data_IF_536209015355
#
_entry.id   IF_536209015355
#
_cell.length_a   1.000
_cell.length_b   1.000
_cell.length_c   1.000
_cell.angle_alpha   90.00
_cell.angle_beta   90.00
_cell.angle_gamma   90.00
#
_symmetry.space_group_name_H-M   'P 1'
#
loop_
_entity.id
_entity.type
_entity.pdbx_description
1 polymer ?
#
# COMPACT_ATOMS: atom_id res chain seq x y z
N UNK A 1 27.42 20.98 12.04
CA UNK A 1 26.32 20.85 11.27
C UNK A 1 26.21 20.08 10.00
N UNK A 2 25.61 19.08 10.43
CA UNK A 2 25.48 17.57 9.28
C UNK A 2 24.30 17.71 8.85
N UNK A 3 24.36 17.93 7.42
CA UNK A 3 22.99 17.96 6.55
C UNK A 3 21.96 16.59 6.57
N UNK A 4 21.49 16.29 7.42
CA UNK A 4 20.27 15.10 6.82
C UNK A 4 19.96 15.24 6.08
N UNK A 5 20.08 14.47 5.14
CA UNK A 5 19.86 13.91 3.19
C UNK A 5 19.22 13.17 4.02
N UNK A 6 17.65 13.48 4.16
CA UNK A 6 16.62 12.23 4.24
C UNK A 6 16.82 11.39 2.84
N UNK A 7 16.88 10.50 2.85
CA UNK A 7 16.59 9.30 1.67
C UNK A 7 15.51 9.73 1.05
N UNK A 8 15.88 9.29 -0.31
CA UNK A 8 14.24 9.68 -1.01
C UNK A 8 13.70 8.62 -0.81
N UNK A 9 12.25 9.35 -0.38
CA UNK A 9 10.90 8.63 -0.02
C UNK A 9 10.42 7.14 -0.70
N UNK A 10 10.96 6.78 -1.65
CA UNK A 10 11.01 5.92 -2.39
C UNK A 10 11.12 4.27 -2.05
N UNK A 11 12.43 4.54 -1.01
CA UNK A 11 12.88 3.63 -0.78
C UNK A 11 12.25 2.65 0.22
N UNK A 12 11.00 1.81 0.43
CA UNK A 12 10.94 0.71 1.41
C UNK A 12 10.29 -0.37 0.50
N UNK A 13 10.63 -0.54 -0.69
CA UNK A 13 9.65 -1.81 -1.53
C UNK A 13 9.76 -2.59 -0.99
N UNK A 14 9.06 -3.69 -0.44
CA UNK A 14 9.20 -5.04 0.45
C UNK A 14 9.19 -5.49 -0.85
N UNK A 15 10.63 -6.84 -1.18
CA UNK A 15 9.82 -7.56 -1.54
C UNK A 15 8.38 -8.48 -1.77
N UNK A 16 8.14 -8.92 -2.83
CA UNK A 16 7.18 -9.67 -3.39
C UNK A 16 6.98 -11.06 -2.19
N UNK A 17 6.11 -11.46 -1.67
CA UNK A 17 6.09 -13.26 -1.10
C UNK A 17 6.09 -14.08 -2.12
N UNK A 18 6.84 -14.91 -1.41
CA UNK A 18 7.10 -16.16 -2.99
C UNK A 18 6.25 -17.29 -3.12
N UNK A 19 4.86 -16.90 -2.95
CA UNK A 19 3.79 -18.25 -3.19
C UNK A 19 3.74 -18.15 -4.98
N UNK A 20 4.08 -19.38 -5.48
CA UNK A 20 4.22 -19.59 -6.54
C UNK A 20 2.85 -19.35 -7.12
N UNK A 21 2.56 -18.98 -8.43
CA UNK A 21 1.59 -17.84 -9.12
C UNK A 21 0.21 -18.93 -9.86
N UNK A 22 0.32 -20.46 -9.90
CA UNK A 22 -0.47 -21.48 -9.84
C UNK A 22 -1.68 -21.94 -9.47
N UNK A 23 -1.89 -21.67 -7.90
CA UNK A 23 -2.62 -21.85 -7.06
C UNK A 23 -3.21 -20.74 -5.72
N UNK A 24 -3.19 -19.75 -6.58
CA UNK A 24 -3.34 -18.39 -5.76
C UNK A 24 -5.00 -17.89 -6.05
N UNK A 25 -5.53 -18.36 -5.07
CA UNK A 25 -6.85 -17.79 -4.57
C UNK A 25 -6.72 -15.97 -4.45
N UNK A 26 -7.98 -15.37 -5.51
CA UNK A 26 -8.07 -13.88 -5.23
C UNK A 26 -7.56 -13.50 -3.84
N UNK A 27 -8.09 -14.16 -2.74
CA UNK A 27 -7.73 -13.59 -1.61
C UNK A 27 -6.22 -13.56 -1.20
N UNK A 28 -6.01 -14.44 -1.51
CA UNK A 28 -4.27 -14.84 -1.34
C UNK A 28 -3.55 -13.89 -2.14
N UNK A 29 -3.97 -13.45 -3.62
CA UNK A 29 -3.41 -13.09 -4.38
C UNK A 29 -3.77 -11.26 -3.69
N UNK A 30 -4.91 -10.75 -3.38
CA UNK A 30 -5.32 -9.66 -2.96
C UNK A 30 -4.15 -9.37 -1.16
N UNK A 31 -3.91 -10.49 -0.30
CA UNK A 31 -2.77 -10.71 0.61
C UNK A 31 -1.36 -10.13 0.43
N UNK A 32 -0.86 -11.06 -0.86
CA UNK A 32 0.09 -11.18 -1.19
C UNK A 32 0.86 -9.16 -2.24
N UNK A 33 -0.65 -8.99 -2.72
CA UNK A 33 -0.48 -7.55 -3.29
C UNK A 33 -0.32 -6.26 -1.73
N UNK A 34 -1.10 -6.46 -0.83
CA UNK A 34 -1.42 -5.71 0.41
C UNK A 34 0.23 -5.91 1.24
N UNK A 35 0.71 -7.10 1.43
CA UNK A 35 2.21 -7.30 1.57
C UNK A 35 3.53 -6.44 1.10
N UNK A 36 3.16 -5.85 0.48
CA UNK A 36 3.93 -5.02 -0.64
C UNK A 36 3.98 -3.79 -0.40
N UNK A 37 3.33 -3.38 0.52
CA UNK A 37 2.48 -1.50 0.11
C UNK A 37 2.61 -1.87 2.21
N UNK A 38 3.30 -0.67 2.51
CA UNK A 38 3.28 -0.36 4.32
C UNK A 38 2.43 -0.43 5.03
N UNK A 39 2.57 -0.53 6.47
CA UNK A 39 1.09 -0.53 7.43
C UNK A 39 0.35 0.28 6.75
N UNK A 40 0.85 2.04 7.04
CA UNK A 40 0.47 2.90 7.56
C UNK A 40 -0.23 3.04 5.87
N UNK A 41 0.28 2.57 4.58
CA UNK A 41 -0.81 2.64 3.41
C UNK A 41 -1.83 2.01 3.39
N UNK A 42 -1.99 0.85 4.25
CA UNK A 42 -2.63 -0.21 4.03
C UNK A 42 -3.91 -0.16 5.24
N UNK A 43 -3.74 0.75 6.25
CA UNK A 43 -4.51 1.28 7.42
C UNK A 43 -5.09 2.10 6.76
N UNK A 44 -4.69 2.97 6.16
CA UNK A 44 -5.24 4.30 5.31
C UNK A 44 -6.23 3.52 4.09
N UNK A 45 -5.63 2.79 3.54
CA UNK A 45 -6.70 1.66 2.45
C UNK A 45 -7.85 0.85 3.02
N UNK A 46 -7.38 0.97 4.16
CA UNK A 46 -8.81 0.01 4.86
C UNK A 46 -9.90 0.29 5.20
N UNK A 47 -9.09 1.90 5.78
CA UNK A 47 -10.30 2.53 6.58
C UNK A 47 -11.13 3.25 5.11
N UNK A 48 -10.32 3.64 4.52
CA UNK A 48 -11.33 4.11 3.07
C UNK A 48 -12.45 3.33 2.74
N UNK A 49 -11.73 1.57 2.20
CA UNK A 49 -12.82 1.03 1.17
C UNK A 49 -13.06 0.09 2.35
N UNK A 50 -12.52 -0.59 2.93
CA UNK A 50 -13.39 -1.49 3.83
C UNK A 50 -14.29 -0.59 4.90
N UNK A 51 -13.88 0.45 6.02
CA UNK A 51 -14.76 1.01 6.62
C UNK A 51 -15.24 2.18 5.71
N UNK A 52 -15.08 2.69 4.88
CA UNK A 52 -15.90 3.65 3.97
C UNK A 52 -16.13 5.11 4.43
N UNK A 53 -14.51 5.05 5.40
CA UNK A 53 -14.51 6.17 5.61
C UNK A 53 -13.50 7.68 5.28
N UNK A 54 -14.42 8.62 4.70
CA UNK A 54 -13.78 9.59 3.73
C UNK A 54 -12.35 10.19 3.99
N UNK A 55 -11.28 10.38 3.26
CA UNK A 55 -9.80 10.79 3.87
C UNK A 55 -9.90 12.13 4.91
N UNK A 56 -10.79 13.19 4.95
CA UNK A 56 -10.94 14.29 6.07
C UNK A 56 -11.28 13.66 7.35
N UNK A 57 -12.14 12.47 7.20
CA UNK A 57 -12.53 12.02 8.68
C UNK A 57 -11.33 11.17 9.23
N UNK A 58 -10.50 10.56 8.54
CA UNK A 58 -9.11 9.81 8.51
C UNK A 58 -7.91 10.52 9.19
N UNK A 59 -7.96 11.86 8.25
CA UNK A 59 -6.88 13.03 8.62
C UNK A 59 -7.21 13.42 10.44
N UNK A 60 -8.52 13.66 10.84
CA UNK A 60 -9.14 13.66 11.91
C UNK A 60 -9.03 12.53 13.01
N UNK A 61 -9.18 11.68 12.51
CA UNK A 61 -9.46 10.56 13.47
C UNK A 61 -7.85 10.27 13.94
N UNK A 62 -6.75 9.96 12.71
CA UNK A 62 -5.25 9.39 13.26
C UNK A 62 -4.31 11.14 13.36
N UNK A 63 -4.91 12.24 13.66
CA UNK A 63 -4.08 13.25 13.78
C UNK A 63 -2.82 13.59 12.56
N UNK A 64 -3.07 13.16 11.30
CA UNK A 64 -2.35 13.28 10.14
C UNK A 64 -2.88 14.22 9.44
N UNK A 65 -1.76 15.19 9.01
CA UNK A 65 -2.70 16.03 7.78
C UNK A 65 -3.16 15.34 6.67
N UNK A 66 -4.03 15.95 5.90
CA UNK A 66 -5.10 15.73 4.79
C UNK A 66 -3.64 15.28 3.33
N UNK A 67 -3.27 16.17 3.38
CA UNK A 67 -2.18 15.91 1.98
C UNK A 67 -1.25 14.58 2.25
N UNK A 68 -1.12 14.36 3.62
CA UNK A 68 -0.10 13.22 3.94
C UNK A 68 -1.16 11.91 3.74
N UNK A 69 -2.64 11.72 4.45
CA UNK A 69 -3.45 10.63 3.90
C UNK A 69 -3.55 10.36 2.48
N UNK A 70 -4.25 11.64 2.04
CA UNK A 70 -4.02 11.53 0.65
C UNK A 70 -2.39 11.17 -0.15
N UNK A 71 -1.52 11.39 0.00
CA UNK A 71 -0.49 10.90 -0.63
C UNK A 71 -0.27 9.31 -0.19
N UNK A 72 -0.41 9.03 1.08
CA UNK A 72 -0.85 7.34 1.51
C UNK A 72 -1.90 6.57 0.61
N UNK A 73 -3.14 7.02 0.80
CA UNK A 73 -3.75 6.74 -0.54
C UNK A 73 -3.25 6.12 -1.94
N UNK A 74 -2.71 7.42 -2.50
CA UNK A 74 -1.99 7.36 -3.76
C UNK A 74 -1.11 6.05 -3.69
N UNK A 75 0.28 6.16 -2.91
CA UNK A 75 1.14 5.34 -3.23
C UNK A 75 0.47 4.08 -3.03
N UNK A 76 -0.44 3.41 -2.12
CA UNK A 76 -0.81 2.43 -1.45
C UNK A 76 -1.48 1.75 -2.58
N UNK A 77 -2.19 2.42 -3.11
CA UNK A 77 -3.23 2.37 -4.05
C UNK A 77 -2.40 2.19 -5.31
N UNK A 78 -1.48 2.54 -5.80
CA UNK A 78 -0.35 2.23 -6.85
C UNK A 78 0.56 0.80 -6.41
N UNK A 79 0.64 0.82 -5.79
CA UNK A 79 1.86 -0.53 -4.98
C UNK A 79 1.12 -1.61 -4.65
N UNK A 80 -0.18 -1.39 -4.36
CA UNK A 80 -0.76 -2.90 -4.70
C UNK A 80 -1.83 -2.72 -6.09
N UNK A 81 -2.34 -2.35 -6.61
CA UNK A 81 -2.20 -2.32 -8.18
C UNK A 81 -1.17 -2.72 -9.13
N UNK A 82 -0.08 -2.94 -8.87
CA UNK A 82 1.18 -2.48 -9.35
C UNK A 82 1.71 -4.18 -8.80
N UNK A 83 1.16 -4.92 -7.53
CA UNK A 83 1.40 -5.84 -6.91
C UNK A 83 0.87 -6.57 -7.33
N UNK A 84 -0.57 -6.72 -7.62
CA UNK A 84 -1.58 -7.20 -8.67
C UNK A 84 -1.54 -7.76 -10.15
N UNK A 85 -0.60 -6.54 -10.92
CA UNK A 85 -0.50 -6.68 -12.10
C UNK A 85 0.86 -7.51 -12.44
N UNK A 86 1.91 -7.48 -11.55
CA UNK A 86 2.58 -8.39 -11.61
C UNK A 86 2.47 -9.92 -11.17
N UNK A 87 1.46 -9.87 -10.34
CA UNK A 87 1.04 -11.60 -10.25
C UNK A 87 0.39 -12.13 -11.62
N UNK A 88 -0.25 -11.03 -11.68
CA UNK A 88 -1.31 -11.86 -13.15
C UNK A 88 -0.28 -12.04 -14.62
N UNK A 89 0.65 -10.92 -14.84
CA UNK A 89 1.55 -11.27 -15.51
C UNK A 89 2.41 -13.09 -15.47
N UNK A 90 2.90 -13.23 -14.07
CA UNK A 90 3.25 -14.50 -13.65
C UNK A 90 2.75 -15.91 -14.41
N UNK A 91 1.13 -15.68 -14.18
CA UNK A 91 0.80 -16.62 -14.19
C UNK A 91 -0.60 -17.04 -15.50
N UNK A 92 0.48 -16.39 -16.36
CA UNK A 92 0.46 -16.33 -18.32
C UNK A 92 1.30 -17.42 -18.36
#
# INVERSE_FOLDING_TARGET
>A
MAALTSPPRFARVRPLPAKGPRQMGERDRAQTALAFITSDERDVLELCFSAGCPPAEISRKLQIPLGAIKAQLDRGLFGFLHALSLQAASSR
#
